data_IF_184650788742
#
_entry.id   IF_184650788742
#
_cell.length_a   1.000
_cell.length_b   1.000
_cell.length_c   1.000
_cell.angle_alpha   90.00
_cell.angle_beta   90.00
_cell.angle_gamma   90.00
#
_symmetry.space_group_name_H-M   'P 1'
#
loop_
_entity.id
_entity.type
_entity.pdbx_description
1 polymer ?
#
# COMPACT_ATOMS: atom_id res chain seq x y z
N UNK A 1 -2.60 -4.22 -17.47
CA UNK A 1 -1.32 -4.05 -17.43
C UNK A 1 -0.95 -4.34 -18.66
N UNK A 2 0.03 -3.82 -19.35
CA UNK A 2 0.36 -4.05 -20.75
C UNK A 2 1.25 -5.28 -20.51
N UNK A 3 1.52 -5.85 -21.68
CA UNK A 3 2.08 -7.17 -21.93
C UNK A 3 3.95 -6.85 -21.32
N UNK A 4 4.20 -6.05 -21.25
CA UNK A 4 5.55 -5.36 -20.57
C UNK A 4 5.83 -5.57 -19.20
N UNK A 5 4.67 -4.88 -18.72
CA UNK A 5 4.65 -4.81 -17.52
C UNK A 5 4.00 -6.30 -16.71
N UNK A 6 3.58 -7.08 -17.36
CA UNK A 6 2.63 -8.51 -16.95
C UNK A 6 4.26 -9.34 -17.27
N UNK A 7 4.50 -9.26 -18.26
CA UNK A 7 6.04 -10.12 -18.06
C UNK A 7 6.91 -9.57 -16.85
N UNK A 8 7.10 -8.46 -16.41
CA UNK A 8 7.93 -7.83 -15.48
C UNK A 8 7.18 -8.49 -13.91
N UNK A 9 5.95 -8.17 -13.98
CA UNK A 9 5.24 -8.91 -12.79
C UNK A 9 5.30 -10.19 -12.53
N UNK A 10 5.14 -11.38 -13.46
CA UNK A 10 5.12 -12.45 -13.51
C UNK A 10 6.78 -12.89 -13.41
N UNK A 11 8.03 -12.17 -13.67
CA UNK A 11 9.32 -12.55 -13.59
C UNK A 11 9.32 -12.33 -12.26
N UNK A 12 8.94 -11.63 -11.70
CA UNK A 12 9.38 -10.55 -10.05
C UNK A 12 8.36 -11.82 -9.08
N UNK A 13 7.44 -12.59 -9.64
CA UNK A 13 6.51 -13.32 -8.82
C UNK A 13 6.81 -14.71 -8.64
N UNK A 14 7.73 -15.01 -9.69
CA UNK A 14 7.98 -16.71 -9.41
C UNK A 14 8.51 -17.41 -8.50
N UNK A 15 9.75 -15.55 -8.04
CA UNK A 15 10.51 -16.31 -6.61
C UNK A 15 10.06 -16.53 -5.47
N UNK A 16 9.04 -15.54 -5.10
CA UNK A 16 8.86 -15.08 -4.21
C UNK A 16 7.22 -15.25 -3.40
N UNK A 17 6.91 -15.60 -2.37
CA UNK A 17 5.62 -16.02 -1.83
C UNK A 17 4.95 -14.60 -0.64
N UNK A 18 6.20 -13.38 -1.36
CA UNK A 18 5.75 -12.31 -0.85
C UNK A 18 4.38 -11.34 -1.34
N UNK A 19 3.29 -10.69 -0.62
CA UNK A 19 2.27 -9.94 -1.49
C UNK A 19 1.47 -11.09 -2.06
N UNK A 20 1.50 -12.32 -1.91
CA UNK A 20 0.28 -12.99 -2.73
C UNK A 20 -0.71 -13.21 -1.83
N UNK A 21 -2.13 -12.69 -2.22
CA UNK A 21 -3.48 -12.55 -1.22
C UNK A 21 -4.07 -13.97 -0.86
N UNK A 22 -4.22 -13.97 0.42
CA UNK A 22 -5.12 -15.31 1.04
C UNK A 22 -6.14 -15.42 1.09
N UNK A 23 -6.89 -14.62 0.74
CA UNK A 23 -8.30 -14.02 1.25
C UNK A 23 -9.11 -13.59 -0.24
N UNK A 24 -10.29 -13.66 -0.30
CA UNK A 24 -11.09 -13.44 -1.15
C UNK A 24 -11.72 -11.94 -0.68
N UNK A 25 -11.81 -11.65 0.57
CA UNK A 25 -12.57 -10.08 0.67
C UNK A 25 -12.10 -9.60 2.72
N UNK A 26 -11.30 -8.56 2.76
CA UNK A 26 -10.97 -7.85 3.79
C UNK A 26 -11.33 -6.56 3.64
N UNK A 27 -12.23 -6.48 5.33
CA UNK A 27 -13.16 -5.11 5.72
C UNK A 27 -11.89 -4.39 6.73
N UNK A 28 -11.86 -3.53 6.81
CA UNK A 28 -11.10 -2.87 8.29
C UNK A 28 -11.60 -1.10 8.38
N UNK A 29 -11.47 -1.22 9.34
CA UNK A 29 -11.70 0.17 9.68
C UNK A 29 -10.88 0.70 11.13
N UNK A 30 -10.12 1.52 10.54
CA UNK A 30 -9.30 2.55 11.32
C UNK A 30 -9.35 3.54 11.74
N UNK A 31 -8.65 4.24 12.85
CA UNK A 31 -8.59 5.67 12.85
C UNK A 31 -7.53 6.66 12.88
N UNK A 32 -6.87 7.41 12.28
CA UNK A 32 -5.71 8.44 11.76
C UNK A 32 -5.43 9.61 13.20
N UNK A 33 -4.87 9.09 14.01
CA UNK A 33 -4.15 10.40 14.72
C UNK A 33 -3.27 11.00 14.58
N UNK A 34 -3.39 12.06 13.79
CA UNK A 34 -1.99 13.33 13.33
C UNK A 34 -1.35 13.76 14.33
N UNK A 35 -0.41 13.79 14.39
CA UNK A 35 0.38 14.28 15.82
C UNK A 35 1.73 15.33 14.68
N UNK A 36 1.39 17.06 15.50
CA UNK A 36 2.50 18.10 14.72
C UNK A 36 2.29 18.03 15.97
N UNK A 37 4.39 18.71 15.95
CA UNK A 37 4.86 18.95 16.85
C UNK A 37 4.57 20.21 17.10
N UNK A 38 3.86 21.18 18.09
CA UNK A 38 3.76 22.21 18.68
C UNK A 38 2.18 22.47 18.74
N UNK A 39 1.49 21.35 18.02
CA UNK A 39 -0.19 21.37 17.96
C UNK A 39 -0.94 20.63 18.81
N UNK A 40 -1.82 20.80 19.61
CA UNK A 40 -2.88 19.40 20.42
C UNK A 40 -3.45 18.88 19.40
N UNK A 41 -3.35 17.54 20.10
CA UNK A 41 -3.93 16.05 19.76
C UNK A 41 -5.28 16.42 19.26
N UNK A 42 -5.71 15.76 17.82
CA UNK A 42 -6.87 15.94 17.35
C UNK A 42 -7.76 15.08 18.19
N UNK A 43 -9.07 15.74 18.65
CA UNK A 43 -9.85 15.20 19.72
C UNK A 43 -10.54 13.89 19.41
N UNK A 44 -11.13 14.13 18.28
CA UNK A 44 -11.70 13.25 17.78
C UNK A 44 -11.50 12.65 16.31
N UNK A 45 -10.48 11.88 16.21
CA UNK A 45 -9.98 11.09 15.12
C UNK A 45 -10.91 10.20 13.77
N UNK A 46 -11.38 10.60 12.75
CA UNK A 46 -12.55 10.18 11.86
C UNK A 46 -11.46 8.91 12.01
N UNK A 47 -13.19 8.12 12.07
CA UNK A 47 -12.90 6.58 11.30
C UNK A 47 -13.25 6.42 9.79
N UNK A 48 -12.24 6.33 9.08
CA UNK A 48 -12.03 5.52 7.86
C UNK A 48 -12.05 4.04 7.65
N UNK A 49 -13.19 3.91 6.70
CA UNK A 49 -12.90 2.18 5.85
C UNK A 49 -12.25 1.87 5.25
N UNK A 50 -11.35 0.89 5.23
CA UNK A 50 -11.11 -0.27 3.38
C UNK A 50 -11.49 -1.04 3.36
N UNK A 51 -12.38 -1.38 2.33
CA UNK A 51 -12.25 -2.67 1.42
C UNK A 51 -11.27 -3.08 0.67
N UNK A 52 -10.73 -4.69 0.90
CA UNK A 52 -10.18 -4.81 -0.15
C UNK A 52 -10.78 -6.45 -0.62
N UNK A 53 -10.94 -6.41 -1.99
CA UNK A 53 -11.38 -7.76 -2.93
C UNK A 53 -9.85 -8.35 -3.42
N UNK A 54 -9.42 -9.34 -3.55
CA UNK A 54 -8.65 -10.06 -4.56
C UNK A 54 -9.61 -10.51 -6.10
N UNK A 55 -8.33 -10.38 -7.11
CA UNK A 55 -8.99 -10.39 -8.64
C UNK A 55 -7.75 -10.90 -8.79
N UNK A 56 -7.42 -12.37 -9.31
CA UNK A 56 -6.34 -13.09 -9.03
C UNK A 56 -5.31 -12.90 -7.71
N UNK A 57 -3.83 -12.27 -8.44
CA UNK A 57 -3.17 -11.43 -7.88
C UNK A 57 -3.09 -10.28 -7.62
N UNK A 58 -3.96 -9.46 -8.26
CA UNK A 58 -4.26 -8.09 -7.63
C UNK A 58 -5.35 -7.81 -6.85
N UNK A 59 -5.16 -6.85 -6.03
CA UNK A 59 -6.06 -6.37 -5.06
C UNK A 59 -6.62 -5.43 -5.60
N UNK A 60 -7.67 -4.76 -5.22
CA UNK A 60 -8.79 -4.34 -5.43
C UNK A 60 -9.46 -3.37 -4.07
N UNK A 61 -8.95 -2.47 -3.92
CA UNK A 61 -8.80 -1.54 -2.64
C UNK A 61 -9.66 -0.53 -2.73
N UNK A 62 -11.19 -0.36 -2.08
CA UNK A 62 -11.61 0.69 -2.10
C UNK A 62 -11.64 1.93 -0.50
N UNK A 63 -11.04 2.68 -0.98
CA UNK A 63 -10.86 3.65 0.49
C UNK A 63 -11.60 4.81 0.91
N UNK A 64 -12.42 4.57 1.88
CA UNK A 64 -13.30 5.39 2.45
C UNK A 64 -12.94 6.28 3.41
N UNK A 65 -12.66 7.48 3.10
CA UNK A 65 -12.24 8.52 4.67
C UNK A 65 -13.37 8.91 5.13
N UNK A 66 -14.20 9.14 4.23
CA UNK A 66 -15.58 9.47 4.71
C UNK A 66 -16.64 9.23 4.46
N UNK A 67 -18.32 9.72 4.54
CA UNK A 67 -19.02 9.01 4.82
C UNK A 67 -19.52 8.83 3.32
N UNK A 68 -18.90 10.27 2.22
CA UNK A 68 -19.80 10.58 0.75
C UNK A 68 -18.40 10.72 -0.02
N UNK A 69 -16.99 10.14 0.22
CA UNK A 69 -15.77 10.15 -0.16
C UNK A 69 -14.99 8.67 -0.30
N UNK A 70 -14.95 7.86 -1.59
CA UNK A 70 -14.44 6.82 -1.76
C UNK A 70 -13.46 7.24 -2.65
N UNK A 71 -12.14 6.03 -2.74
CA UNK A 71 -10.98 6.22 -3.78
C UNK A 71 -11.04 4.46 -4.21
N UNK A 72 -10.76 4.35 -4.92
CA UNK A 72 -10.95 2.77 -5.69
C UNK A 72 -9.55 2.67 -6.47
N UNK A 73 -8.93 1.44 -6.09
CA UNK A 73 -7.09 1.27 -6.62
C UNK A 73 -6.99 0.60 -6.94
N UNK A 74 -6.13 -0.40 -7.38
CA UNK A 74 -5.49 -1.43 -7.89
C UNK A 74 -4.35 -1.82 -7.69
N UNK A 75 -3.99 -3.03 -6.87
CA UNK A 75 -2.89 -2.78 -6.44
C UNK A 75 -2.13 -4.29 -6.84
N UNK A 76 -0.90 -4.50 -6.97
CA UNK A 76 -0.12 -5.96 -6.91
C UNK A 76 0.78 -5.65 -5.91
N UNK A 77 1.07 -7.14 -5.48
CA UNK A 77 2.51 -7.21 -4.32
C UNK A 77 1.88 -6.92 -2.93
N UNK A 78 0.54 -7.65 -2.57
CA UNK A 78 0.46 -7.72 -1.29
C UNK A 78 -0.57 -6.13 -1.59
N UNK A 79 0.03 -4.99 -2.21
CA UNK A 79 -1.00 -3.66 -2.25
C UNK A 79 0.34 -2.62 -1.94
N UNK A 80 1.51 -3.19 -2.21
CA UNK A 80 2.62 -2.34 -2.05
C UNK A 80 2.91 -1.47 -3.77
N UNK A 81 2.49 -1.79 -4.68
CA UNK A 81 2.76 -1.17 -5.89
C UNK A 81 1.34 -0.20 -6.83
N UNK A 82 0.71 0.23 -7.19
CA UNK A 82 0.15 0.69 -7.59
C UNK A 82 -0.31 0.78 -9.11
N UNK A 83 -0.95 -0.49 -9.49
CA UNK A 83 -1.61 -0.84 -10.60
C UNK A 83 -2.18 0.51 -11.44
N UNK A 84 -3.51 0.76 -11.21
CA UNK A 84 -4.04 2.00 -11.43
C UNK A 84 -4.71 2.34 -10.27
N UNK A 85 -4.94 4.07 -10.15
CA UNK A 85 -5.65 4.55 -9.50
C UNK A 85 -6.63 6.07 -10.49
N UNK A 86 -8.04 6.38 -9.73
CA UNK A 86 -8.66 7.16 -10.55
C UNK A 86 -8.42 8.43 -10.69
N UNK A 87 -8.64 9.14 -11.51
CA UNK A 87 -7.90 10.71 -11.79
C UNK A 87 -8.53 11.50 -10.74
N UNK A 88 -7.69 12.26 -9.99
CA UNK A 88 -7.43 12.60 -8.89
C UNK A 88 -8.36 14.54 -9.76
N UNK A 89 -8.00 14.81 -10.75
CA UNK A 89 -8.73 15.89 -11.22
C UNK A 89 -9.47 15.66 -12.89
N UNK A 90 -10.38 16.62 -13.05
CA UNK A 90 -11.56 16.38 -13.90
C UNK A 90 -10.91 16.73 -15.38
N UNK A 91 -9.28 17.05 -15.53
CA UNK A 91 -8.48 16.84 -16.80
C UNK A 91 -7.59 15.59 -17.56
N UNK A 92 -7.61 14.60 -15.96
CA UNK A 92 -7.50 12.79 -16.64
C UNK A 92 -8.04 11.86 -15.94
N UNK A 93 -7.91 10.92 -16.82
CA UNK A 93 -9.50 9.57 -16.79
C UNK A 93 -8.70 8.82 -15.61
N UNK A 94 -7.85 9.47 -14.87
CA UNK A 94 -6.57 7.82 -14.06
C UNK A 94 -5.33 7.51 -14.55
N UNK A 95 -4.48 7.27 -13.87
CA UNK A 95 -3.14 6.65 -14.20
C UNK A 95 -3.25 5.00 -14.36
N UNK A 96 -2.31 4.63 -15.11
CA UNK A 96 -2.27 3.14 -15.03
C UNK A 96 -0.70 2.77 -14.99
N UNK A 97 -0.34 1.43 -14.68
CA UNK A 97 1.16 1.22 -14.57
C UNK A 97 1.44 1.20 -15.81
N UNK A 98 2.86 1.36 -16.38
CA UNK A 98 3.26 1.41 -17.70
C UNK A 98 4.78 0.36 -17.55
N UNK A 99 5.62 0.43 -16.50
CA UNK A 99 6.65 0.24 -16.50
C UNK A 99 6.89 -0.23 -14.75
N UNK A 100 7.48 -1.11 -14.93
CA UNK A 100 7.61 -2.04 -13.65
C UNK A 100 8.88 -2.51 -13.71
N UNK A 101 9.53 -2.68 -12.10
CA UNK A 101 11.05 -3.36 -11.81
C UNK A 101 10.75 -3.48 -10.53
N UNK A 102 10.93 -5.27 -10.16
CA UNK A 102 10.66 -5.41 -9.19
C UNK A 102 11.96 -6.45 -8.32
N UNK A 103 12.89 -5.96 -7.18
CA UNK A 103 13.45 -7.04 -6.70
C UNK A 103 12.94 -7.29 -5.34
N UNK A 104 12.40 -8.57 -5.00
CA UNK A 104 11.64 -9.39 -3.46
C UNK A 104 12.49 -10.60 -3.41
N UNK A 105 12.22 -10.55 -1.69
CA UNK A 105 12.95 -11.59 -1.28
C UNK A 105 12.18 -12.97 -1.56
N UNK A 106 12.75 -13.85 -2.12
CA UNK A 106 12.07 -15.04 -1.66
C UNK A 106 11.19 -16.12 -0.86
N UNK A 107 11.41 -15.60 0.77
CA UNK A 107 10.82 -15.09 1.62
C UNK A 107 10.80 -13.88 2.65
N UNK A 108 9.94 -13.37 2.91
CA UNK A 108 10.25 -11.74 3.87
C UNK A 108 10.20 -12.28 5.29
N UNK A 109 11.67 -12.02 5.72
CA UNK A 109 12.43 -11.90 6.82
C UNK A 109 12.96 -11.19 7.30
N UNK A 110 13.19 -10.80 8.88
CA UNK A 110 13.50 -9.49 9.43
C UNK A 110 15.05 -9.43 8.97
N UNK A 111 15.59 -8.40 8.18
CA UNK A 111 16.94 -7.80 7.96
C UNK A 111 16.72 -7.94 6.54
N UNK A 112 15.33 -8.66 5.65
CA UNK A 112 15.23 -8.96 3.99
C UNK A 112 14.60 -7.48 3.48
N UNK A 113 15.74 -7.06 2.05
CA UNK A 113 15.35 -5.63 1.57
C UNK A 113 14.09 -5.92 0.47
N UNK A 114 13.57 -5.53 -0.08
CA UNK A 114 12.98 -5.35 -1.34
C UNK A 114 12.70 -3.84 -2.58
N UNK A 115 12.81 -3.93 -3.50
CA UNK A 115 12.64 -2.38 -3.99
C UNK A 115 11.85 -2.83 -5.33
N UNK A 116 10.97 -1.64 -5.28
CA UNK A 116 10.21 -1.79 -6.24
C UNK A 116 10.32 -0.28 -7.47
N UNK A 117 10.55 -0.05 -8.46
CA UNK A 117 10.10 0.80 -9.55
C UNK A 117 9.22 0.45 -10.27
N UNK A 118 8.41 1.85 -10.59
CA UNK A 118 7.26 1.79 -11.27
C UNK A 118 6.90 3.10 -11.79
N UNK A 119 6.05 3.46 -12.80
CA UNK A 119 5.97 4.74 -13.71
C UNK A 119 4.11 4.70 -13.71
N UNK A 120 3.43 5.18 -13.45
CA UNK A 120 2.43 5.22 -13.58
C UNK A 120 1.87 6.64 -15.30
N UNK A 121 1.15 6.04 -15.91
CA UNK A 121 1.15 6.88 -17.33
C UNK A 121 -0.54 7.07 -17.04
N UNK A 122 -1.27 8.40 -17.70
CA UNK A 122 -2.41 8.59 -17.34
C UNK A 122 -3.14 7.93 -18.95
N UNK A 123 -4.39 7.10 -18.43
CA UNK A 123 -5.08 6.73 -19.09
C UNK A 123 -5.44 7.32 -20.54
N UNK A 124 -5.15 8.14 -20.50
CA UNK A 124 -6.13 9.68 -21.51
C UNK A 124 -5.30 10.52 -21.94
N UNK A 125 -4.80 10.82 -23.22
CA UNK A 125 -3.34 11.39 -23.65
C UNK A 125 -3.61 12.90 -24.41
N UNK A 126 -5.07 13.09 -23.91
CA UNK A 126 -5.04 14.58 -23.79
C UNK A 126 -4.09 16.07 -23.72
N UNK A 127 -3.85 16.02 -21.96
CA UNK A 127 -3.18 16.62 -21.24
C UNK A 127 -2.69 16.22 -20.02
N UNK A 128 -2.08 15.30 -20.14
CA UNK A 128 -1.56 14.59 -18.27
C UNK A 128 -0.16 13.92 -19.04
N UNK A 129 0.77 14.54 -18.49
CA UNK A 129 2.25 13.92 -18.10
C UNK A 129 2.49 12.62 -17.41
N UNK A 130 3.05 11.89 -18.01
CA UNK A 130 3.43 10.28 -16.99
C UNK A 130 3.70 10.86 -15.94
N UNK A 131 3.86 9.94 -14.63
CA UNK A 131 4.06 10.70 -13.14
C UNK A 131 5.82 10.05 -13.49
N UNK A 132 6.50 11.09 -13.18
CA UNK A 132 7.51 10.43 -12.52
C UNK A 132 8.08 9.20 -11.60
N UNK A 133 9.19 8.73 -11.84
CA UNK A 133 9.43 7.37 -11.61
C UNK A 133 8.65 6.89 -9.96
N UNK A 134 8.49 6.19 -9.68
CA UNK A 134 8.36 6.33 -8.16
C UNK A 134 9.15 4.89 -7.61
N UNK A 135 10.39 4.90 -6.86
CA UNK A 135 11.28 4.00 -6.40
C UNK A 135 10.89 3.76 -4.83
N UNK A 136 10.55 2.93 -4.43
CA UNK A 136 10.24 2.24 -2.86
C UNK A 136 11.08 1.19 -2.89
N UNK A 137 11.62 1.37 -1.73
CA UNK A 137 12.56 0.83 -0.82
C UNK A 137 12.62 0.18 0.87
N UNK A 138 12.22 -1.15 0.55
CA UNK A 138 11.61 -1.25 2.17
C UNK A 138 12.40 -2.53 2.43
N UNK A 139 12.85 -2.44 3.88
CA UNK A 139 13.56 -3.18 4.73
C UNK A 139 12.52 -3.48 5.92
N UNK A 140 12.94 -4.97 6.02
CA UNK A 140 12.10 -5.92 7.41
C UNK A 140 12.97 -5.40 8.34
N UNK A 141 12.28 -4.88 9.56
CA UNK A 141 13.00 -4.37 10.52
C UNK A 141 13.00 -4.74 11.83
N UNK A 142 11.59 -5.70 11.89
CA UNK A 142 10.93 -6.59 13.33
C UNK A 142 10.06 -7.30 12.90
N UNK A 143 9.80 -8.45 13.78
CA UNK A 143 8.24 -9.37 13.91
C UNK A 143 7.48 -9.22 14.82
N UNK A 144 6.18 -9.36 14.97
CA UNK A 144 5.38 -9.54 15.89
C UNK A 144 4.53 -10.66 15.64
N UNK A 145 3.56 -11.06 16.70
CA UNK A 145 2.53 -11.92 16.05
C UNK A 145 1.15 -10.55 15.76
N UNK A 146 0.88 -10.86 14.57
CA UNK A 146 -0.12 -10.22 14.29
C UNK A 146 -1.64 -10.03 15.19
N UNK A 147 -1.98 -10.75 15.68
CA UNK A 147 -2.84 -10.63 17.30
C UNK A 147 -2.60 -9.47 18.37
N UNK A 148 -1.46 -9.03 17.75
CA UNK A 148 -1.07 -7.51 19.02
C UNK A 148 -1.51 -6.26 18.23
N UNK A 149 -1.94 -6.06 17.01
CA UNK A 149 -2.36 -4.98 16.34
C UNK A 149 -3.75 -5.23 16.60
N UNK A 150 -4.43 -6.78 15.80
CA UNK A 150 -5.71 -6.72 16.07
C UNK A 150 -6.30 -8.18 16.59
N UNK A 151 -7.07 -8.47 17.25
CA UNK A 151 -7.33 -9.48 18.04
C UNK A 151 -8.28 -11.02 16.45
N UNK A 152 -8.51 -10.05 15.36
CA UNK A 152 -9.21 -11.11 14.10
C UNK A 152 -7.81 -11.26 13.48
N UNK A 153 -6.57 -11.38 13.76
CA UNK A 153 -5.30 -11.30 13.16
C UNK A 153 -4.44 -12.43 13.56
N UNK A 154 -4.45 -13.09 12.43
CA UNK A 154 -3.37 -14.71 12.69
C UNK A 154 -2.36 -14.34 12.23
N UNK A 155 -1.24 -14.98 12.69
CA UNK A 155 0.22 -15.46 12.25
C UNK A 155 1.21 -14.38 12.48
N UNK A 156 1.66 -14.16 11.71
CA UNK A 156 3.38 -13.27 11.88
C UNK A 156 2.81 -11.55 11.34
N UNK A 157 3.17 -10.62 11.68
CA UNK A 157 3.15 -9.34 11.11
C UNK A 157 4.61 -8.74 11.24
N UNK A 158 5.35 -8.49 9.82
CA UNK A 158 6.45 -8.06 9.53
C UNK A 158 6.52 -6.64 9.37
N UNK A 159 7.11 -5.89 10.43
CA UNK A 159 7.53 -4.38 10.22
C UNK A 159 8.46 -4.02 8.90
N UNK A 160 8.03 -3.22 8.43
CA UNK A 160 8.36 -2.41 7.23
C UNK A 160 8.94 -1.29 7.37
N UNK A 161 10.27 -0.54 7.36
CA UNK A 161 10.71 0.26 7.26
C UNK A 161 11.07 1.05 5.83
N UNK A 162 10.21 1.69 4.87
CA UNK A 162 9.84 1.96 3.40
C UNK A 162 10.79 3.37 2.98
N UNK A 163 11.21 3.93 2.17
CA UNK A 163 10.99 4.87 1.66
C UNK A 163 11.17 5.30 0.14
N UNK A 164 10.09 6.08 -0.08
CA UNK A 164 9.50 6.17 -1.21
C UNK A 164 10.16 7.04 -2.12
N UNK A 165 10.83 7.62 -3.27
CA UNK A 165 10.91 8.67 -3.78
C UNK A 165 10.62 8.74 -5.41
N UNK A 166 10.38 10.21 -5.94
CA UNK A 166 9.73 10.37 -7.00
C UNK A 166 10.61 11.96 -7.31
N UNK A 167 10.90 12.13 -8.46
CA UNK A 167 11.54 13.00 -9.07
C UNK A 167 11.10 14.69 -8.46
N UNK A 168 9.42 14.49 -7.86
CA UNK A 168 8.93 15.70 -7.44
C UNK A 168 9.39 15.99 -6.06
N UNK A 169 9.36 14.95 -5.01
CA UNK A 169 9.90 14.88 -3.70
C UNK A 169 10.85 14.38 -3.52
N UNK A 170 11.30 15.03 -2.34
CA UNK A 170 12.37 14.30 -1.47
C UNK A 170 11.88 13.20 -0.95
N UNK A 171 12.44 12.36 -0.80
CA UNK A 171 11.88 10.68 -0.20
C UNK A 171 11.13 10.96 1.16
N UNK A 172 10.18 9.98 1.08
CA UNK A 172 9.12 10.31 2.04
C UNK A 172 9.52 8.95 2.65
N UNK A 173 9.51 9.15 4.13
CA UNK A 173 9.50 7.36 5.15
C UNK A 173 8.31 7.12 5.62
N UNK A 174 8.18 5.78 5.54
CA UNK A 174 6.84 5.08 5.90
C UNK A 174 7.08 4.34 6.47
N UNK A 175 6.70 3.45 7.54
CA UNK A 175 6.26 2.31 8.58
C UNK A 175 5.13 1.58 7.97
N UNK A 176 5.22 0.65 7.30
CA UNK A 176 4.52 0.01 6.55
C UNK A 176 4.27 -2.06 7.83
N UNK A 177 2.91 -2.48 7.96
CA UNK A 177 3.44 -3.85 7.91
C UNK A 177 2.56 -4.93 7.27
N UNK A 178 4.16 -5.57 7.07
CA UNK A 178 3.26 -7.14 6.56
C UNK A 178 2.24 -8.21 6.89
N UNK A 179 1.13 -8.76 6.61
CA UNK A 179 0.29 -9.40 7.63
C UNK A 179 0.66 -11.02 6.56
N UNK A 180 1.34 -11.46 7.00
CA UNK A 180 2.33 -12.74 6.52
C UNK A 180 0.68 -13.70 5.77
N UNK A 181 -0.54 -13.77 7.24
CA UNK A 181 -1.71 -15.32 6.40
C UNK A 181 -2.67 -14.28 5.41
N UNK A 182 -2.21 -13.11 5.50
CA UNK A 182 -3.03 -12.53 4.44
C UNK A 182 -2.34 -12.12 3.06
N UNK A 183 -1.21 -12.33 3.36
CA UNK A 183 -0.18 -11.57 2.21
C UNK A 183 -0.59 -10.40 1.59
N UNK A 184 -0.35 -9.60 2.78
CA UNK A 184 -0.82 -7.92 2.58
C UNK A 184 0.02 -6.83 3.08
N UNK A 185 0.57 -5.73 2.59
CA UNK A 185 1.06 -4.66 3.19
C UNK A 185 -0.33 -3.59 3.42
N UNK A 186 -0.02 -2.93 4.43
CA UNK A 186 -0.72 -2.25 5.13
C UNK A 186 0.12 -0.58 5.68
N UNK A 187 -0.49 -0.07 5.25
CA UNK A 187 0.65 0.98 6.17
C UNK A 187 -0.04 1.75 7.50
N UNK A 188 1.25 1.27 8.33
CA UNK A 188 0.84 1.81 10.13
C UNK A 188 0.83 3.27 10.62
N UNK A 189 2.59 3.80 9.92
CA UNK A 189 2.86 5.17 10.34
C UNK A 189 3.11 6.27 9.28
N UNK A 190 2.86 6.80 9.00
CA UNK A 190 3.55 7.66 7.87
C UNK A 190 4.14 9.00 8.51
N UNK A 191 5.55 9.16 7.93
CA UNK A 191 6.17 10.57 8.64
C UNK A 191 6.14 11.57 7.31
N UNK A 192 5.33 12.58 7.92
CA UNK A 192 5.44 14.23 6.74
C UNK A 192 6.49 14.70 7.50
N UNK A 193 6.86 15.73 6.67
CA UNK A 193 7.67 16.81 7.07
C UNK A 193 7.42 18.07 8.20
N UNK A 194 5.81 17.78 8.38
CA UNK A 194 5.58 18.40 9.62
C UNK A 194 4.78 17.78 10.77
N UNK A 195 4.89 16.62 10.57
CA UNK A 195 3.95 15.41 11.61
C UNK A 195 3.90 13.97 11.52
N UNK A 196 3.29 13.45 12.12
CA UNK A 196 3.24 11.97 12.21
C UNK A 196 1.88 11.62 12.36
N UNK A 197 1.70 10.53 11.08
CA UNK A 197 0.12 10.23 11.09
C UNK A 197 -0.04 8.54 11.45
N UNK A 198 -0.57 8.59 12.51
CA UNK A 198 -0.49 7.41 13.24
C UNK A 198 -1.92 6.43 12.62
N UNK A 199 -1.87 4.79 12.43
CA UNK A 199 -3.72 4.41 12.60
C UNK A 199 -3.56 3.30 13.39
N UNK A 200 -4.38 3.79 14.03
CA UNK A 200 -5.50 2.46 15.20
C UNK A 200 -6.41 1.89 14.66
N UNK A 201 -6.19 0.06 14.15
CA UNK A 201 -7.33 -0.55 13.70
C UNK A 201 -8.18 -0.89 14.64
N UNK A 202 -9.60 -1.21 14.34
CA UNK A 202 -10.65 -1.08 14.87
C UNK A 202 -11.41 -1.99 14.70
N UNK A 203 -11.42 -2.90 13.71
CA UNK A 203 -12.06 -3.73 13.51
C UNK A 203 -11.70 -4.30 12.09
N UNK A 204 -11.98 -5.80 11.83
CA UNK A 204 -11.01 -6.96 10.71
C UNK A 204 -12.10 -7.79 10.63
N UNK A 205 -12.67 -7.42 9.44
CA UNK A 205 -13.63 -8.56 8.62
C UNK A 205 -12.98 -9.25 7.73
N UNK A 206 -12.80 -10.82 7.72
CA UNK A 206 -11.80 -11.25 6.75
C UNK A 206 -12.40 -12.60 6.39
N UNK A 207 -12.77 -12.34 4.75
CA UNK A 207 -13.65 -13.64 4.28
C UNK A 207 -12.39 -14.22 3.17
N UNK A 208 -12.34 -15.74 3.95
CA UNK A 208 -11.39 -16.41 2.85
C UNK A 208 -12.12 -17.28 1.77
#
# INVERSE_FOLDING_TARGET
MSNTVQAAFDAARRNTTFGVPRFKRLSYSFKNEIMIPGYPKQKNPKLATTEIFTQGDQLVTTFTPMANFSVKTTTIFGGLVIVSEPANDKKCSGSAISQLQAELPPVLEVGSKLRVQYVLSPISTEQCEPTSPIDEQCEATSQMKAKTMHAALTGRAIKLQCWTSNRMTEGRLTYKVYLEDLGIVMSSTELEHQGKIMRTFTSFVIER
#
